data_IF_668291969452
#
_entry.id   IF_668291969452
#
_cell.length_a   1.000
_cell.length_b   1.000
_cell.length_c   1.000
_cell.angle_alpha   90.00
_cell.angle_beta   90.00
_cell.angle_gamma   90.00
#
_symmetry.space_group_name_H-M   'P 1'
#
loop_
_entity.id
_entity.type
_entity.pdbx_description
1 polymer ?
#
# COMPACT_ATOMS: atom_id res chain seq x y z
N UNK A 1 -9.00 14.14 11.19
CA UNK A 1 -10.54 13.66 10.99
C UNK A 1 -11.50 14.65 11.30
N UNK A 2 -12.40 14.45 10.26
CA UNK A 2 -13.44 15.22 10.68
C UNK A 2 -14.40 13.93 9.74
N UNK A 3 -16.17 13.83 10.93
CA UNK A 3 -16.98 12.93 10.82
C UNK A 3 -18.17 14.09 10.47
N UNK A 4 -19.44 14.56 9.03
CA UNK A 4 -20.45 15.00 8.95
C UNK A 4 -21.24 14.17 8.97
N UNK A 5 -21.80 13.97 10.30
CA UNK A 5 -23.21 13.22 9.76
C UNK A 5 -24.20 13.13 8.97
N UNK A 6 -24.67 14.52 9.05
CA UNK A 6 -25.87 15.01 8.08
C UNK A 6 -25.51 14.91 6.67
N UNK A 7 -24.00 14.99 6.32
CA UNK A 7 -23.97 14.15 4.68
C UNK A 7 -23.66 12.95 4.70
N UNK A 8 -23.41 12.41 5.98
CA UNK A 8 -22.65 11.04 6.11
C UNK A 8 -21.47 11.15 5.28
N UNK A 9 -20.54 11.90 5.64
CA UNK A 9 -19.08 11.99 4.60
C UNK A 9 -18.27 11.76 5.97
N UNK A 10 -16.92 10.89 5.94
CA UNK A 10 -15.66 10.94 6.81
C UNK A 10 -14.58 11.51 5.73
N UNK A 11 -14.26 12.71 6.61
CA UNK A 11 -12.48 13.28 5.84
C UNK A 11 -11.27 12.85 6.91
N UNK A 12 -10.24 12.53 6.23
CA UNK A 12 -8.97 12.15 6.63
C UNK A 12 -8.29 13.17 5.73
N UNK A 13 -7.56 13.72 6.45
CA UNK A 13 -6.52 14.61 5.52
C UNK A 13 -4.67 14.38 6.14
N UNK A 14 -3.74 15.35 5.72
CA UNK A 14 -2.22 15.00 5.48
C UNK A 14 -2.03 13.66 5.52
N UNK A 15 -1.46 12.77 6.51
CA UNK A 15 -1.19 11.16 6.16
C UNK A 15 -2.56 10.23 5.81
N UNK A 16 -3.11 10.78 5.33
CA UNK A 16 -4.42 10.08 5.04
C UNK A 16 -4.37 8.84 4.51
N UNK A 17 -5.17 7.26 5.35
CA UNK A 17 -5.14 6.22 4.96
C UNK A 17 -6.55 5.34 4.97
N UNK A 18 -6.62 4.49 4.12
CA UNK A 18 -8.12 3.85 4.19
C UNK A 18 -7.45 2.40 3.79
N UNK A 19 -8.16 1.04 4.83
CA UNK A 19 -8.28 -0.19 3.62
C UNK A 19 -9.72 -0.84 3.97
N UNK A 20 -9.98 -1.37 3.24
CA UNK A 20 -11.01 -1.94 3.12
C UNK A 20 -10.88 -3.29 3.61
N UNK A 21 -9.38 -3.96 4.22
CA UNK A 21 -9.42 -5.56 4.35
C UNK A 21 -9.10 -5.78 3.26
N UNK A 22 -8.89 -5.58 1.56
CA UNK A 22 -8.50 -6.18 0.71
C UNK A 22 -7.62 -5.05 -0.02
N UNK A 23 -8.36 -3.72 -0.14
CA UNK A 23 -7.61 -2.78 -0.88
C UNK A 23 -7.30 -1.99 0.06
N UNK A 24 -6.15 -1.15 -0.13
CA UNK A 24 -5.54 -0.27 0.84
C UNK A 24 -5.70 0.90 -0.19
N UNK A 25 -5.70 2.34 0.30
CA UNK A 25 -5.27 3.96 0.16
C UNK A 25 -5.04 4.55 0.95
N UNK A 26 -3.68 5.37 -0.08
CA UNK A 26 -3.27 6.40 1.13
C UNK A 26 -3.29 7.97 -0.31
N UNK A 27 -3.10 8.65 0.46
CA UNK A 27 -2.59 10.59 -0.01
C UNK A 27 -2.76 11.62 0.73
N UNK A 28 -3.10 12.88 0.19
CA UNK A 28 -3.10 13.86 1.05
C UNK A 28 -4.81 14.42 1.54
N UNK A 29 -5.72 14.19 1.29
CA UNK A 29 -6.43 14.08 1.13
C UNK A 29 -7.71 12.65 1.08
N UNK A 30 -8.64 12.27 2.01
CA UNK A 30 -9.23 11.11 1.54
C UNK A 30 -10.77 11.02 2.41
N UNK A 31 -11.94 11.24 1.15
CA UNK A 31 -13.23 11.17 1.69
C UNK A 31 -13.65 10.23 1.35
N UNK A 32 -14.62 9.90 2.23
CA UNK A 32 -15.38 8.63 2.51
C UNK A 32 -16.81 8.88 2.50
N UNK A 33 -17.85 8.50 1.55
CA UNK A 33 -19.43 8.51 1.70
C UNK A 33 -19.55 6.92 2.49
N UNK A 34 -20.29 7.58 3.12
CA UNK A 34 -20.51 5.80 4.04
C UNK A 34 -22.00 5.55 3.41
N UNK A 35 -22.96 6.65 2.59
CA UNK A 35 -24.58 6.46 2.47
C UNK A 35 -23.81 5.61 1.57
N UNK A 36 -22.93 6.29 0.24
CA UNK A 36 -23.20 5.67 -0.87
C UNK A 36 -21.65 4.46 -1.34
N UNK A 37 -21.22 4.54 -0.01
CA UNK A 37 -19.61 3.49 -0.23
C UNK A 37 -19.09 3.73 -1.04
N UNK A 38 -18.40 4.76 -1.01
CA UNK A 38 -17.42 5.52 -2.28
C UNK A 38 -16.62 6.59 -1.37
N UNK A 39 -15.31 6.06 -1.80
CA UNK A 39 -14.01 6.94 -1.45
C UNK A 39 -13.60 7.40 -2.81
N UNK A 40 -12.89 8.51 -2.34
CA UNK A 40 -12.35 9.92 -3.12
C UNK A 40 -10.90 9.65 -2.49
N UNK A 41 -9.89 9.88 -2.87
CA UNK A 41 -8.66 10.05 -2.82
C UNK A 41 -8.21 11.27 -3.67
N UNK A 42 -7.83 13.05 -3.17
CA UNK A 42 -6.50 13.43 -3.96
C UNK A 42 -5.14 13.95 -3.24
N UNK A 43 -4.39 14.35 -4.32
CA UNK A 43 -3.15 14.54 -3.89
C UNK A 43 -3.07 16.47 -3.88
N UNK A 44 -2.44 16.46 -2.52
CA UNK A 44 -2.32 17.85 -2.47
C UNK A 44 -1.63 18.90 -3.55
N UNK A 45 -2.24 19.94 -3.82
CA UNK A 45 -2.26 20.73 -5.48
C UNK A 45 -0.83 21.46 -5.06
N UNK A 46 -0.01 21.31 -6.04
CA UNK A 46 1.29 22.58 -6.28
C UNK A 46 2.17 21.45 -5.15
N UNK A 47 2.24 20.04 -5.08
CA UNK A 47 3.04 19.17 -4.45
C UNK A 47 3.50 17.80 -4.78
N UNK A 48 4.68 17.60 -4.63
CA UNK A 48 5.01 16.20 -5.47
C UNK A 48 4.37 14.79 -4.61
N UNK A 49 3.66 15.44 -3.86
CA UNK A 49 2.85 13.85 -3.10
C UNK A 49 1.67 13.58 -4.20
N UNK A 50 1.22 12.18 -4.07
CA UNK A 50 0.52 11.18 -5.13
C UNK A 50 -0.18 10.11 -4.18
N UNK A 51 -1.90 10.00 -4.98
CA UNK A 51 -2.50 9.03 -4.29
C UNK A 51 -1.69 7.70 -4.70
N UNK A 52 -1.56 6.92 -3.32
CA UNK A 52 -1.42 5.27 -3.73
C UNK A 52 -2.28 4.17 -3.57
N UNK A 53 -2.40 3.47 -4.73
CA UNK A 53 -3.62 2.44 -4.47
C UNK A 53 -3.04 1.08 -4.51
N UNK A 54 -3.25 0.15 -3.26
CA UNK A 54 -3.03 -0.83 -3.65
C UNK A 54 -4.18 -1.79 -3.33
N UNK A 55 -4.59 -2.71 -4.89
CA UNK A 55 -5.50 -3.60 -4.83
C UNK A 55 -4.90 -5.25 -4.63
N UNK A 56 -5.42 -5.64 -3.71
CA UNK A 56 -4.76 -7.36 -3.31
C UNK A 56 -6.24 -7.85 -4.58
N UNK A 57 -4.80 -8.95 -5.72
CA UNK A 57 -6.14 -9.77 -6.31
C UNK A 57 -7.03 -10.97 -5.25
N UNK A 58 -8.15 -10.90 -5.45
CA UNK A 58 -9.14 -11.89 -4.86
C UNK A 58 -8.59 -13.49 -5.73
N UNK A 59 -8.28 -14.25 -4.45
CA UNK A 59 -8.19 -15.37 -4.91
C UNK A 59 -10.24 -15.92 -5.48
N UNK A 60 -9.98 -16.89 -6.17
CA UNK A 60 -10.98 -17.09 -6.83
C UNK A 60 -11.44 -18.42 -5.61
N UNK A 61 -12.84 -18.37 -5.01
CA UNK A 61 -13.02 -19.78 -4.16
C UNK A 61 -12.52 -21.01 -5.09
N UNK A 62 -11.73 -21.63 -4.61
CA UNK A 62 -10.89 -22.73 -5.10
C UNK A 62 -9.59 -22.74 -5.48
N UNK A 63 -8.82 -21.68 -5.37
CA UNK A 63 -7.30 -21.44 -5.26
C UNK A 63 -6.78 -21.78 -4.10
N UNK A 64 -6.92 -23.01 -3.28
CA UNK A 64 -6.44 -23.98 -1.92
C UNK A 64 -5.04 -24.02 -2.29
N UNK A 65 -4.30 -23.03 -1.53
CA UNK A 65 -3.22 -23.45 -0.88
C UNK A 65 -1.56 -23.73 -2.04
N UNK A 66 -1.45 -22.09 -2.47
CA UNK A 66 -0.34 -22.15 -2.86
C UNK A 66 0.77 -21.71 -1.60
N UNK A 67 1.48 -23.14 -1.10
CA UNK A 67 1.92 -23.16 -0.28
C UNK A 67 3.21 -21.92 -0.12
N UNK A 68 3.62 -21.36 0.77
CA UNK A 68 4.66 -20.20 0.95
C UNK A 68 6.23 -20.69 -0.01
N UNK A 69 6.44 -19.39 -0.96
CA UNK A 69 7.55 -19.79 -1.63
C UNK A 69 8.76 -19.16 -0.36
N UNK A 70 8.83 -20.16 0.38
CA UNK A 70 10.01 -19.70 1.12
C UNK A 70 11.09 -19.90 0.03
N UNK A 71 12.09 -18.82 0.38
CA UNK A 71 12.96 -18.47 -0.49
C UNK A 71 14.05 -19.50 -0.12
N UNK A 72 14.48 -20.13 -1.32
CA UNK A 72 15.04 -21.25 -1.39
C UNK A 72 16.19 -21.51 -0.28
N UNK A 73 16.24 -22.11 0.13
CA UNK A 73 17.15 -22.57 1.63
C UNK A 73 18.47 -22.40 0.36
N UNK A 74 19.31 -21.45 1.46
CA UNK A 74 20.77 -20.91 0.93
C UNK A 74 21.60 -21.98 2.02
N UNK A 75 22.05 -23.29 1.61
CA UNK A 75 22.95 -23.99 2.12
C UNK A 75 24.59 -23.21 2.12
N UNK A 76 24.88 -23.39 3.96
CA UNK A 76 26.32 -22.73 4.12
C UNK A 76 27.25 -23.84 3.71
N UNK A 77 28.44 -23.00 2.30
CA UNK A 77 29.18 -23.60 1.98
C UNK A 77 30.14 -23.49 1.40
N UNK A 78 31.29 -22.34 1.13
CA UNK A 78 32.51 -22.53 0.83
C UNK A 78 32.64 -22.28 -0.85
N UNK A 79 32.48 -21.70 -1.24
CA UNK A 79 34.64 -21.22 -2.20
C UNK A 79 33.98 -19.79 -2.79
N UNK A 80 34.35 -18.78 -2.13
CA UNK A 80 35.59 -17.85 -2.77
C UNK A 80 35.80 -17.72 -3.92
N UNK A 81 36.10 -15.54 -3.77
CA UNK A 81 36.90 -14.97 -4.48
C UNK A 81 36.58 -14.29 -5.62
N UNK A 82 36.47 -13.20 -5.95
CA UNK A 82 36.27 -11.89 -7.15
C UNK A 82 34.85 -11.57 -7.56
N UNK A 83 34.48 -10.38 -7.01
CA UNK A 83 35.33 -9.13 -6.67
C UNK A 83 34.63 -7.84 -6.59
N UNK A 84 35.36 -7.25 -5.55
CA UNK A 84 35.70 -5.44 -6.09
C UNK A 84 34.04 -4.44 -5.53
N UNK A 85 33.98 -4.14 -4.40
CA UNK A 85 33.31 -2.99 -4.67
C UNK A 85 34.35 -1.93 -5.07
N UNK A 86 33.85 -0.27 -5.40
CA UNK A 86 34.36 0.24 -4.83
C UNK A 86 32.97 1.44 -4.73
N UNK A 87 33.48 2.40 -4.08
CA UNK A 87 33.02 2.95 -3.39
C UNK A 87 31.87 4.13 -3.47
N UNK A 88 31.47 4.73 -2.35
CA UNK A 88 30.38 5.74 -1.80
C UNK A 88 31.63 7.35 -2.08
N UNK A 89 30.71 8.25 -2.59
CA UNK A 89 31.26 9.20 -2.76
C UNK A 89 30.65 10.38 -1.54
N UNK A 90 31.22 11.53 -0.90
CA UNK A 90 30.81 12.27 -0.71
C UNK A 90 30.64 13.67 -1.49
#
# INVERSE_FOLDING_TARGET
MVYDVSEGTVRLSEEAWLTDGQNEISGSLLVYNVRAQRWQASAAPGTDERVHITIAPRSAPGAGKSEAAQPPDRKPGKDESASAKPPAQP
#
